data_IF_396759548782
#
_entry.id   IF_396759548782
#
_cell.length_a   1.000
_cell.length_b   1.000
_cell.length_c   1.000
_cell.angle_alpha   90.00
_cell.angle_beta   90.00
_cell.angle_gamma   90.00
#
_symmetry.space_group_name_H-M   'P 1'
#
loop_
_entity.id
_entity.type
_entity.pdbx_description
1 polymer ?
#
# COMPACT_ATOMS: atom_id res chain seq x y z
N UNK A 1 31.49 38.37 26.82
CA UNK A 1 30.66 38.80 28.46
C UNK A 1 29.95 40.21 27.82
N UNK A 2 28.93 40.41 28.00
CA UNK A 2 28.01 41.76 28.29
C UNK A 2 28.54 42.37 29.13
N UNK A 3 28.35 43.75 28.91
CA UNK A 3 27.48 44.64 29.10
C UNK A 3 27.15 45.75 28.11
N UNK A 4 26.18 46.51 27.79
CA UNK A 4 25.45 47.09 28.21
C UNK A 4 25.55 48.57 29.29
N UNK A 5 24.74 49.36 28.57
CA UNK A 5 24.04 50.41 29.44
C UNK A 5 23.74 52.03 28.59
N UNK A 6 22.44 52.25 28.76
CA UNK A 6 21.63 53.61 29.10
C UNK A 6 22.01 55.06 29.72
N UNK A 7 21.50 55.49 29.51
CA UNK A 7 20.22 56.36 29.28
C UNK A 7 19.99 58.05 29.31
N UNK A 8 18.48 58.68 28.83
CA UNK A 8 18.25 59.64 29.21
C UNK A 8 18.51 61.42 29.10
N UNK A 9 17.84 62.40 28.40
CA UNK A 9 16.37 63.01 28.83
C UNK A 9 15.31 63.44 27.65
N UNK A 10 14.52 63.36 28.36
CA UNK A 10 13.05 64.03 28.74
C UNK A 10 12.50 65.46 27.47
N UNK A 11 10.97 65.19 27.72
CA UNK A 11 10.18 65.97 27.44
C UNK A 11 9.61 67.24 27.67
N UNK A 12 8.30 67.42 26.91
CA UNK A 12 7.56 68.67 27.54
C UNK A 12 7.76 69.97 26.67
N UNK A 13 7.16 70.66 26.35
CA UNK A 13 5.14 71.02 25.26
C UNK A 13 4.70 72.28 25.36
N UNK A 14 3.84 72.59 24.54
CA UNK A 14 2.84 73.90 24.21
C UNK A 14 3.24 75.16 23.91
N UNK A 15 2.67 75.69 22.98
CA UNK A 15 1.48 75.62 22.15
C UNK A 15 0.77 77.17 21.27
N UNK A 16 -0.22 76.22 20.36
CA UNK A 16 -0.69 77.64 19.33
C UNK A 16 0.40 78.28 18.27
N UNK A 17 -0.23 78.57 16.88
CA UNK A 17 -1.11 78.17 16.24
C UNK A 17 -1.10 77.81 14.63
N UNK A 18 -2.09 77.26 13.83
CA UNK A 18 -2.33 76.45 12.95
C UNK A 18 -2.08 77.03 11.56
N UNK A 19 -2.89 76.74 10.14
CA UNK A 19 -3.46 75.80 9.80
C UNK A 19 -2.83 74.72 8.73
N UNK A 20 -3.14 73.38 8.39
CA UNK A 20 -3.15 72.90 6.65
C UNK A 20 -3.13 71.48 7.18
N UNK A 21 -4.37 70.36 6.81
CA UNK A 21 -3.92 69.14 6.47
C UNK A 21 -5.20 69.05 6.50
N UNK A 22 -5.19 67.49 4.92
CA UNK A 22 -6.82 66.92 5.04
C UNK A 22 -6.41 65.24 5.28
N UNK A 23 -7.36 64.98 5.89
CA UNK A 23 -7.27 63.46 6.71
C UNK A 23 -8.25 62.27 5.99
N UNK A 24 -7.68 60.97 5.83
CA UNK A 24 -9.20 60.29 5.81
C UNK A 24 -8.60 59.04 4.83
N UNK A 25 -8.13 58.04 6.16
CA UNK A 25 -8.45 56.39 6.10
C UNK A 25 -9.90 55.88 6.68
N UNK A 26 -10.22 54.91 4.95
CA UNK A 26 -10.73 53.52 5.96
C UNK A 26 -11.76 52.56 4.98
N UNK A 27 -11.72 51.62 5.19
CA UNK A 27 -11.88 50.48 4.44
C UNK A 27 -13.42 50.04 3.63
N UNK A 28 -13.32 49.10 2.78
CA UNK A 28 -14.51 48.02 2.26
C UNK A 28 -15.62 47.64 1.60
N UNK A 29 -15.89 46.85 0.99
CA UNK A 29 -17.16 46.56 0.83
C UNK A 29 -17.65 46.54 -1.09
N UNK A 30 -17.63 45.61 -1.75
CA UNK A 30 -18.60 44.40 -2.62
C UNK A 30 -19.95 45.14 -3.31
N UNK A 31 -19.93 44.69 -4.66
CA UNK A 31 -21.11 43.80 -5.07
C UNK A 31 -21.56 43.72 -6.03
N UNK A 32 -21.86 43.01 -6.98
CA UNK A 32 -22.32 42.54 -8.55
C UNK A 32 -22.82 43.41 -9.79
N UNK A 33 -22.53 43.56 -10.82
CA UNK A 33 -22.73 42.00 -11.91
C UNK A 33 -22.93 42.27 -13.05
N UNK A 34 -23.11 41.57 -13.79
CA UNK A 34 -23.77 41.24 -15.70
C UNK A 34 -23.16 41.62 -17.00
N UNK A 35 -22.47 41.03 -17.57
CA UNK A 35 -22.43 39.70 -19.18
C UNK A 35 -22.64 41.48 -20.37
N UNK A 36 -22.14 40.95 -21.62
CA UNK A 36 -22.51 41.14 -22.83
C UNK A 36 -21.10 40.75 -23.69
N UNK A 37 -21.59 39.72 -24.56
CA UNK A 37 -21.40 39.35 -26.12
C UNK A 37 -20.33 39.61 -26.62
N UNK A 38 -19.23 38.22 -27.19
CA UNK A 38 -19.62 37.96 -28.59
C UNK A 38 -18.54 38.23 -29.40
N UNK A 39 -17.59 37.77 -29.74
CA UNK A 39 -16.57 37.88 -31.22
C UNK A 39 -15.37 37.42 -31.11
N UNK A 40 -15.41 36.07 -31.88
CA UNK A 40 -15.32 35.69 -33.33
C UNK A 40 -13.77 35.77 -33.75
N UNK A 41 -13.53 34.67 -34.56
CA UNK A 41 -12.14 34.25 -35.03
C UNK A 41 -10.58 34.47 -34.62
N UNK A 42 -9.54 33.69 -34.82
CA UNK A 42 -9.40 32.90 -35.95
C UNK A 42 -7.63 32.80 -36.06
N UNK A 43 -7.83 31.17 -36.52
CA UNK A 43 -6.51 30.14 -36.51
C UNK A 43 -5.24 31.18 -36.61
N UNK A 44 -3.62 31.05 -36.12
CA UNK A 44 -2.47 30.48 -37.44
C UNK A 44 -1.89 29.61 -36.76
N UNK A 45 -1.15 28.99 -37.86
CA UNK A 45 -0.43 27.97 -37.41
C UNK A 45 0.92 28.71 -37.58
N UNK A 46 1.93 28.34 -36.99
CA UNK A 46 3.20 28.44 -37.62
C UNK A 46 4.33 27.38 -37.15
N UNK A 47 4.69 26.36 -38.31
CA UNK A 47 6.20 25.72 -37.32
C UNK A 47 7.36 26.31 -37.36
N UNK A 48 8.16 26.17 -36.19
CA UNK A 48 9.57 26.16 -36.97
C UNK A 48 10.00 24.85 -35.71
N UNK A 49 10.77 23.82 -36.49
CA UNK A 49 11.57 22.78 -36.03
C UNK A 49 12.53 23.21 -35.33
N UNK A 50 13.30 22.63 -34.08
CA UNK A 50 14.65 22.03 -33.73
C UNK A 50 14.48 21.20 -32.80
N UNK A 51 15.63 20.34 -32.56
CA UNK A 51 15.35 19.27 -32.25
C UNK A 51 15.93 18.62 -30.70
N UNK A 52 15.04 18.26 -30.15
CA UNK A 52 15.43 17.89 -27.99
C UNK A 52 15.43 16.19 -27.97
N UNK A 53 16.34 16.07 -27.87
CA UNK A 53 16.44 14.57 -26.74
C UNK A 53 15.06 13.27 -26.89
N UNK A 54 15.47 12.66 -26.85
CA UNK A 54 14.31 11.22 -27.09
C UNK A 54 13.80 11.46 -25.14
N UNK A 55 12.90 11.90 -24.62
CA UNK A 55 12.24 11.86 -23.25
C UNK A 55 11.47 10.21 -23.39
N UNK A 56 12.33 9.30 -22.60
CA UNK A 56 11.00 7.82 -22.57
C UNK A 56 9.72 8.64 -21.67
N UNK A 57 8.78 8.08 -22.27
CA UNK A 57 7.57 8.42 -21.45
C UNK A 57 7.56 7.68 -19.79
N UNK A 58 7.58 8.37 -19.26
CA UNK A 58 7.17 7.97 -17.84
C UNK A 58 5.81 7.55 -17.92
N UNK A 59 5.22 6.67 -18.02
CA UNK A 59 3.67 5.93 -17.55
C UNK A 59 3.23 6.66 -16.68
N UNK A 60 2.64 7.83 -16.49
CA UNK A 60 1.57 8.27 -15.53
C UNK A 60 1.03 6.98 -14.99
N UNK A 61 1.07 6.54 -13.70
CA UNK A 61 0.77 5.94 -13.04
C UNK A 61 -1.42 6.49 -12.72
N UNK A 62 -2.08 6.09 -13.38
CA UNK A 62 -3.44 6.08 -13.11
C UNK A 62 -3.90 6.21 -11.94
N UNK A 63 -4.33 7.05 -11.36
CA UNK A 63 -4.79 7.27 -9.88
C UNK A 63 -6.42 7.25 -9.74
N UNK A 64 -6.26 5.75 -9.40
CA UNK A 64 -7.72 5.48 -8.99
C UNK A 64 -7.82 5.92 -7.40
N UNK A 65 -8.89 6.40 -7.70
CA UNK A 65 -9.41 7.10 -6.28
C UNK A 65 -9.79 5.72 -5.72
N UNK A 66 -9.36 5.17 -4.87
CA UNK A 66 -9.73 4.13 -4.08
C UNK A 66 -8.90 4.06 -2.53
N UNK A 67 -9.95 5.10 -2.46
CA UNK A 67 -9.93 5.46 -0.76
C UNK A 67 -11.28 5.54 0.01
N UNK A 68 -11.25 4.84 1.07
CA UNK A 68 -12.35 5.31 2.04
C UNK A 68 -13.58 4.84 1.85
N UNK A 69 -14.04 3.42 1.55
CA UNK A 69 -14.92 3.08 1.91
C UNK A 69 -14.40 2.13 3.32
N UNK A 70 -14.84 2.49 4.64
CA UNK A 70 -14.75 1.61 5.63
C UNK A 70 -15.61 0.57 5.47
N UNK A 71 -15.60 -0.55 5.90
CA UNK A 71 -15.57 -2.00 5.35
C UNK A 71 -17.00 -2.23 5.66
N UNK A 72 -18.35 -1.87 5.45
CA UNK A 72 -19.48 -1.97 5.46
C UNK A 72 -20.02 -3.41 5.29
N UNK A 73 -19.29 -4.47 5.01
CA UNK A 73 -20.08 -5.41 4.92
C UNK A 73 -18.78 -6.52 6.16
N UNK A 74 -18.80 -6.41 7.33
CA UNK A 74 -17.97 -7.33 7.89
C UNK A 74 -18.43 -8.62 7.50
N UNK A 75 -18.21 -9.20 7.05
CA UNK A 75 -18.44 -11.02 7.26
C UNK A 75 -19.87 -11.19 8.26
N UNK A 76 -20.50 -11.85 8.00
CA UNK A 76 -21.89 -11.78 8.75
C UNK A 76 -21.60 -12.99 10.04
N UNK A 77 -20.43 -13.86 9.48
CA UNK A 77 -20.33 -14.74 10.48
C UNK A 77 -18.63 -15.34 10.05
N UNK A 78 -17.91 -14.92 11.39
CA UNK A 78 -16.47 -15.19 11.83
C UNK A 78 -15.84 -16.53 10.81
N UNK A 79 -14.67 -16.45 10.21
CA UNK A 79 -14.17 -17.23 9.71
C UNK A 79 -12.82 -17.72 10.66
N UNK A 80 -12.64 -18.15 11.53
CA UNK A 80 -11.83 -18.98 13.03
C UNK A 80 -10.38 -19.85 11.97
N UNK A 81 -10.69 -20.55 10.82
CA UNK A 81 -9.79 -21.50 10.05
C UNK A 81 -8.50 -20.51 9.66
N UNK A 82 -9.90 -19.91 8.56
CA UNK A 82 -8.87 -18.92 7.47
C UNK A 82 -7.91 -17.81 8.31
N UNK A 83 -8.82 -17.12 9.67
CA UNK A 83 -7.82 -15.91 10.12
C UNK A 83 -6.20 -16.63 11.17
N UNK A 84 -6.97 -17.95 11.43
CA UNK A 84 -5.60 -18.69 11.97
C UNK A 84 -4.53 -18.78 10.60
N UNK A 85 -4.92 -19.47 9.51
CA UNK A 85 -4.13 -19.62 8.54
C UNK A 85 -3.07 -18.30 7.69
N UNK A 86 -4.03 -17.01 7.88
CA UNK A 86 -3.68 -15.74 7.01
C UNK A 86 -2.52 -15.67 8.35
N UNK A 87 -3.04 -15.35 9.96
CA UNK A 87 -2.36 -14.46 11.14
C UNK A 87 -1.12 -15.64 10.90
N UNK A 88 -0.81 -17.11 10.69
CA UNK A 88 0.34 -17.91 11.08
C UNK A 88 0.99 -17.19 9.30
N UNK A 89 0.80 -17.22 8.52
CA UNK A 89 1.50 -16.62 7.37
C UNK A 89 1.99 -14.98 7.29
N UNK A 90 1.14 -14.06 7.96
CA UNK A 90 1.97 -12.98 8.47
C UNK A 90 2.56 -12.61 9.34
N UNK A 91 2.68 -13.42 10.15
CA UNK A 91 4.21 -13.46 11.37
C UNK A 91 5.13 -14.31 10.52
N UNK A 92 5.03 -15.28 10.16
CA UNK A 92 6.19 -16.19 9.21
C UNK A 92 6.74 -14.68 8.65
N UNK A 93 6.11 -14.02 7.51
CA UNK A 93 6.44 -12.90 6.97
C UNK A 93 7.69 -11.74 7.53
N UNK A 94 6.52 -11.34 8.76
CA UNK A 94 7.30 -10.22 9.75
C UNK A 94 8.62 -10.69 10.37
N UNK A 95 8.71 -12.01 10.64
CA UNK A 95 10.06 -13.00 11.33
C UNK A 95 10.93 -12.54 10.13
N UNK A 96 10.09 -13.01 8.66
CA UNK A 96 11.00 -13.07 7.50
C UNK A 96 11.82 -11.79 7.21
N UNK A 97 10.73 -10.74 7.67
CA UNK A 97 11.59 -8.85 7.50
C UNK A 97 12.84 -8.90 8.90
N UNK A 98 11.90 -9.40 9.81
CA UNK A 98 13.41 -9.12 10.92
C UNK A 98 14.45 -9.89 10.92
N UNK A 99 15.02 -10.71 10.29
CA UNK A 99 15.87 -11.56 9.69
C UNK A 99 16.54 -11.32 8.67
N UNK A 100 16.05 -10.61 7.87
CA UNK A 100 16.21 -9.51 6.70
C UNK A 100 17.20 -8.74 7.33
N UNK A 101 16.69 -7.83 8.09
CA UNK A 101 17.04 -6.30 9.01
C UNK A 101 18.29 -6.87 9.53
N UNK A 102 18.02 -7.64 10.50
CA UNK A 102 18.81 -8.05 11.45
C UNK A 102 20.23 -8.68 10.66
N UNK A 103 20.22 -9.06 9.53
CA UNK A 103 21.38 -9.80 8.72
C UNK A 103 22.03 -8.19 8.06
N UNK A 104 21.22 -7.65 8.17
CA UNK A 104 21.86 -6.33 7.31
C UNK A 104 22.66 -5.21 7.85
N UNK A 105 21.64 -5.20 9.12
CA UNK A 105 22.75 -4.57 10.53
C UNK A 105 23.52 -5.24 10.97
N UNK A 106 23.57 -6.47 11.04
CA UNK A 106 24.89 -7.27 10.95
C UNK A 106 26.17 -6.85 10.18
N UNK A 107 25.91 -7.11 9.04
CA UNK A 107 26.81 -6.72 8.07
C UNK A 107 27.61 -5.04 7.89
N UNK A 108 26.47 -4.60 8.34
CA UNK A 108 26.86 -2.60 8.28
C UNK A 108 27.58 -2.52 9.77
N UNK A 109 26.93 -3.01 10.67
CA UNK A 109 28.15 -2.85 12.55
C UNK A 109 29.23 -3.39 11.80
N UNK A 110 29.31 -4.53 11.32
CA UNK A 110 30.71 -4.91 11.22
C UNK A 110 31.60 -4.04 10.14
N UNK A 111 30.87 -3.56 8.85
CA UNK A 111 31.78 -2.96 8.19
C UNK A 111 32.06 -1.19 8.65
N UNK A 112 31.00 -1.02 9.96
CA UNK A 112 31.65 0.13 11.00
C UNK A 112 32.78 0.33 11.61
N UNK A 113 32.60 -0.80 12.12
CA UNK A 113 33.87 -1.72 13.39
C UNK A 113 35.56 -1.72 12.38
N UNK A 114 35.25 -1.87 11.35
CA UNK A 114 36.56 -1.97 10.22
C UNK A 114 36.69 -0.96 9.58
N UNK A 115 35.95 0.13 9.11
CA UNK A 115 36.22 1.34 8.43
C UNK A 115 36.57 2.66 9.20
N UNK A 116 36.06 2.40 10.80
CA UNK A 116 36.38 3.17 12.11
C UNK A 116 37.99 3.56 11.97
N UNK A 117 39.29 2.90 11.40
CA UNK A 117 40.45 3.42 11.83
C UNK A 117 40.99 4.37 10.20
N UNK A 118 40.59 4.02 9.16
CA UNK A 118 41.02 3.75 7.87
C UNK A 118 39.81 4.62 7.01
N UNK A 119 38.58 5.55 7.49
CA UNK A 119 37.52 5.97 6.62
C UNK A 119 37.59 7.51 7.05
N UNK A 120 36.96 8.26 6.25
CA UNK A 120 36.29 9.99 6.07
C UNK A 120 35.23 10.00 6.10
N UNK A 121 35.34 10.85 8.09
CA UNK A 121 33.99 10.99 8.74
C UNK A 121 33.11 10.76 8.26
N UNK A 122 32.49 11.47 7.00
CA UNK A 122 30.93 11.36 6.28
C UNK A 122 30.78 9.83 5.86
N UNK A 123 31.91 9.20 5.80
CA UNK A 123 31.27 7.51 5.53
C UNK A 123 30.92 7.04 6.32
N UNK A 124 31.68 7.47 7.23
CA UNK A 124 31.47 6.87 8.78
C UNK A 124 29.65 7.50 9.67
N UNK A 125 29.58 8.93 8.89
CA UNK A 125 28.22 9.22 9.54
C UNK A 125 26.71 8.53 8.31
N UNK A 126 27.31 8.80 7.16
CA UNK A 126 26.41 7.35 6.59
C UNK A 126 26.22 6.25 6.44
N UNK A 127 27.14 5.40 7.48
CA UNK A 127 26.58 4.19 7.30
C UNK A 127 26.14 4.53 8.85
N UNK A 128 26.36 5.14 9.97
CA UNK A 128 25.74 5.06 11.57
C UNK A 128 24.18 5.30 10.81
N UNK A 129 24.43 6.24 9.76
CA UNK A 129 22.66 6.70 9.57
C UNK A 129 21.77 5.29 8.88
N UNK A 130 22.38 4.84 8.30
CA UNK A 130 22.05 3.53 7.72
C UNK A 130 21.27 2.32 8.91
N UNK A 131 22.52 2.14 9.41
CA UNK A 131 22.46 1.36 11.19
C UNK A 131 21.49 1.61 11.73
N UNK A 132 21.31 3.26 11.73
CA UNK A 132 20.16 3.70 13.13
C UNK A 132 18.73 3.53 11.89
N UNK A 133 18.67 3.65 10.50
CA UNK A 133 17.31 3.62 10.13
C UNK A 133 16.89 2.00 9.90
N UNK A 134 18.00 0.98 9.85
CA UNK A 134 17.42 -0.82 10.07
C UNK A 134 17.07 -0.44 11.51
N UNK A 135 17.64 -0.87 12.41
CA UNK A 135 17.19 -0.50 13.92
C UNK A 135 15.90 0.19 13.95
N UNK A 136 15.12 1.27 13.66
CA UNK A 136 13.95 1.51 13.42
C UNK A 136 12.86 0.85 12.76
N UNK A 137 13.48 0.37 11.45
CA UNK A 137 12.33 -0.35 11.01
C UNK A 137 12.37 -1.61 11.62
N UNK A 138 13.66 -2.34 12.34
CA UNK A 138 12.91 -3.54 13.02
C UNK A 138 12.08 -3.38 14.25
N UNK A 139 12.46 -2.26 15.31
CA UNK A 139 11.07 -1.93 15.92
C UNK A 139 10.07 -1.61 15.66
N UNK A 140 9.52 -1.01 14.62
CA UNK A 140 8.29 -1.01 14.15
C UNK A 140 7.78 -2.50 13.66
N UNK A 141 8.63 -3.52 12.91
CA UNK A 141 8.05 -4.41 12.85
C UNK A 141 7.77 -5.69 14.44
N UNK A 142 8.93 -5.46 15.42
CA UNK A 142 8.76 -5.67 16.66
C UNK A 142 7.44 -5.75 17.18
N UNK A 143 7.10 -4.17 17.09
CA UNK A 143 5.89 -3.43 17.18
C UNK A 143 4.47 -4.15 16.68
N UNK A 144 4.36 -4.45 15.38
CA UNK A 144 3.70 -4.57 14.60
C UNK A 144 3.43 -6.15 14.95
N UNK A 145 4.32 -7.07 15.22
CA UNK A 145 3.87 -8.75 15.59
C UNK A 145 3.27 -8.31 16.96
N UNK A 146 3.57 -7.64 17.76
CA UNK A 146 2.94 -7.47 19.21
C UNK A 146 1.76 -7.40 19.18
N UNK A 147 1.13 -6.05 18.18
CA UNK A 147 0.20 -5.61 18.15
C UNK A 147 -0.90 -6.77 16.66
N UNK A 148 -0.42 -7.25 16.46
CA UNK A 148 -1.17 -8.65 15.64
C UNK A 148 -1.46 -9.61 16.71
N UNK A 149 -0.51 -9.89 17.62
CA UNK A 149 -0.30 -11.28 18.61
C UNK A 149 -1.48 -10.54 19.43
N UNK A 150 -1.57 -9.68 20.28
CA UNK A 150 -2.11 -8.68 20.98
C UNK A 150 -3.80 -9.38 20.15
N UNK A 151 -4.42 -8.83 19.18
CA UNK A 151 -5.77 -8.95 18.90
C UNK A 151 -5.53 -10.52 18.19
N UNK A 152 -4.79 -11.12 18.06
CA UNK A 152 -4.99 -12.93 17.44
C UNK A 152 -5.43 -12.85 18.59
N UNK A 153 -5.03 -13.04 20.14
CA UNK A 153 -5.16 -13.33 21.67
C UNK A 153 -6.87 -13.13 21.78
N UNK A 154 -7.03 -12.25 21.86
CA UNK A 154 -8.03 -11.31 22.35
C UNK A 154 -9.48 -11.70 21.25
N UNK A 155 -8.99 -12.34 19.75
CA UNK A 155 -9.40 -13.27 19.15
C UNK A 155 -10.42 -14.37 19.52
N UNK A 156 -9.08 -15.51 19.53
CA UNK A 156 -9.47 -16.79 20.35
C UNK A 156 -9.82 -16.82 21.86
N UNK A 157 -9.68 -15.54 22.31
CA UNK A 157 -11.13 -15.74 23.74
C UNK A 157 -11.87 -15.77 22.98
N UNK A 158 -12.46 -14.41 22.62
CA UNK A 158 -13.86 -14.58 22.06
C UNK A 158 -14.58 -15.69 21.52
N UNK A 159 -13.48 -16.50 20.33
CA UNK A 159 -14.16 -17.61 20.18
C UNK A 159 -14.26 -18.75 20.89
N UNK A 160 -13.26 -18.65 22.09
CA UNK A 160 -13.61 -19.54 23.32
C UNK A 160 -15.16 -19.45 23.98
N UNK A 161 -14.94 -18.25 23.78
CA UNK A 161 -16.86 -18.01 24.63
C UNK A 161 -17.79 -18.34 23.49
N UNK A 162 -17.84 -17.75 22.39
CA UNK A 162 -18.46 -18.50 21.33
C UNK A 162 -19.24 -19.98 21.47
N UNK A 163 -17.95 -20.46 21.38
CA UNK A 163 -17.73 -22.29 21.51
C UNK A 163 -18.42 -22.65 22.69
N UNK A 164 -18.43 -21.67 23.60
CA UNK A 164 -18.80 -22.33 24.87
C UNK A 164 -20.11 -22.23 25.46
N UNK A 165 -20.46 -20.67 24.30
CA UNK A 165 -22.34 -20.44 24.51
C UNK A 165 -23.13 -21.28 23.49
N UNK A 166 -22.35 -21.51 23.20
CA UNK A 166 -22.98 -23.20 21.55
C UNK A 166 -22.95 -23.91 22.66
N UNK A 167 -22.26 -24.75 23.25
CA UNK A 167 -22.15 -25.77 23.69
C UNK A 167 -23.30 -25.72 25.06
N UNK A 168 -22.97 -24.65 26.01
CA UNK A 168 -24.16 -24.58 26.74
C UNK A 168 -25.69 -24.56 25.99
N UNK A 169 -25.71 -23.98 24.79
CA UNK A 169 -27.18 -23.88 24.29
C UNK A 169 -27.78 -25.04 23.79
N UNK A 170 -26.57 -25.75 23.22
CA UNK A 170 -27.15 -27.59 22.72
C UNK A 170 -27.70 -27.77 24.15
N UNK A 171 -27.07 -27.94 25.65
CA UNK A 171 -27.35 -28.64 26.84
C UNK A 171 -28.27 -27.90 26.78
N UNK A 172 -28.95 -27.30 26.88
CA UNK A 172 -30.23 -26.21 27.20
C UNK A 172 -31.03 -26.41 26.64
N UNK A 173 -30.55 -27.03 25.40
CA UNK A 173 -31.84 -27.33 24.58
C UNK A 173 -32.74 -29.07 24.23
N UNK A 174 -31.59 -29.40 25.28
CA UNK A 174 -31.71 -31.03 25.19
C UNK A 174 -32.29 -31.62 26.98
N UNK A 175 -32.39 -29.97 27.77
CA UNK A 175 -32.81 -29.96 28.99
C UNK A 175 -34.61 -30.07 28.96
N UNK A 176 -35.14 -30.51 30.44
CA UNK A 176 -36.48 -30.64 30.56
C UNK A 176 -37.28 -29.20 30.00
N UNK A 177 -37.83 -28.89 29.57
CA UNK A 177 -38.20 -27.15 29.31
C UNK A 177 -38.98 -26.47 30.57
N UNK A 178 -38.40 -25.80 30.93
CA UNK A 178 -39.06 -24.78 32.35
C UNK A 178 -38.18 -23.58 32.22
N UNK A 179 -39.35 -22.67 32.78
CA UNK A 179 -39.10 -21.18 32.73
C UNK A 179 -37.79 -20.92 32.97
N UNK A 180 -37.07 -21.02 33.67
CA UNK A 180 -35.80 -20.92 34.17
C UNK A 180 -34.52 -21.01 33.10
N UNK A 181 -35.08 -22.94 31.82
CA UNK A 181 -34.14 -22.96 31.25
C UNK A 181 -34.28 -21.86 29.92
N UNK A 182 -35.78 -21.48 29.54
CA UNK A 182 -35.94 -20.48 28.30
C UNK A 182 -35.00 -19.10 29.01
N UNK A 183 -35.64 -18.50 30.06
CA UNK A 183 -34.91 -17.51 30.72
C UNK A 183 -32.93 -17.70 30.10
N UNK A 184 -32.31 -18.62 30.69
CA UNK A 184 -30.98 -19.22 30.11
C UNK A 184 -31.01 -19.15 28.24
N UNK A 185 -31.68 -19.89 27.96
CA UNK A 185 -31.31 -20.08 26.64
C UNK A 185 -31.56 -18.47 25.32
N UNK A 186 -32.02 -17.75 26.29
CA UNK A 186 -32.55 -16.22 25.84
C UNK A 186 -30.69 -15.36 26.47
N UNK A 187 -30.70 -15.35 27.40
CA UNK A 187 -29.13 -15.45 27.57
C UNK A 187 -28.22 -15.51 26.47
N UNK A 188 -27.78 -16.75 26.97
CA UNK A 188 -26.85 -17.47 26.29
C UNK A 188 -26.78 -16.95 24.79
N UNK A 189 -28.16 -17.24 24.21
CA UNK A 189 -28.57 -16.25 22.62
C UNK A 189 -27.78 -15.03 22.49
N UNK A 190 -27.89 -14.40 23.55
CA UNK A 190 -27.53 -12.92 23.03
C UNK A 190 -25.90 -12.81 23.50
N UNK A 191 -25.43 -13.44 24.16
CA UNK A 191 -24.00 -13.53 24.80
C UNK A 191 -23.16 -14.32 23.61
N UNK A 192 -24.24 -15.52 22.68
CA UNK A 192 -23.68 -16.08 21.60
C UNK A 192 -23.22 -14.74 20.32
N UNK A 193 -24.41 -14.18 20.13
CA UNK A 193 -24.18 -12.95 19.09
C UNK A 193 -23.10 -11.98 19.70
N UNK A 194 -23.32 -11.73 20.69
CA UNK A 194 -21.81 -10.75 21.10
C UNK A 194 -21.02 -11.13 20.81
N UNK A 195 -20.41 -12.22 20.97
CA UNK A 195 -19.14 -12.58 20.90
C UNK A 195 -18.61 -13.08 19.70
N UNK A 196 -20.04 -13.49 18.73
CA UNK A 196 -20.16 -13.28 16.95
C UNK A 196 -19.19 -11.96 16.40
N UNK A 197 -19.99 -11.21 17.16
CA UNK A 197 -19.95 -9.65 16.48
C UNK A 197 -18.93 -8.82 16.94
N UNK A 198 -17.94 -9.39 18.04
CA UNK A 198 -17.03 -9.06 18.58
C UNK A 198 -15.85 -9.63 17.41
N UNK A 199 -16.03 -11.09 17.31
CA UNK A 199 -15.38 -11.81 16.22
C UNK A 199 -14.67 -11.35 15.30
N UNK A 200 -16.23 -10.84 14.33
CA UNK A 200 -15.87 -10.02 13.32
C UNK A 200 -15.40 -8.69 13.45
N UNK A 201 -15.25 -7.88 14.42
CA UNK A 201 -14.42 -6.61 14.32
C UNK A 201 -13.52 -6.90 14.76
N UNK A 202 -13.06 -7.79 15.34
CA UNK A 202 -11.43 -8.31 15.61
C UNK A 202 -10.43 -8.76 14.34
N UNK A 203 -11.83 -9.40 13.19
CA UNK A 203 -11.33 -10.04 12.24
C UNK A 203 -10.62 -8.86 11.14
N UNK A 204 -11.99 -7.88 11.04
CA UNK A 204 -11.64 -6.57 10.55
C UNK A 204 -10.59 -5.65 11.07
N UNK A 205 -10.09 -5.46 12.20
CA UNK A 205 -9.08 -5.00 12.99
C UNK A 205 -7.97 -5.68 12.25
N UNK A 206 -7.58 -7.22 12.12
CA UNK A 206 -6.77 -7.54 11.85
C UNK A 206 -6.52 -8.05 10.71
N UNK A 207 -7.19 -7.33 9.50
CA UNK A 207 -7.18 -7.43 8.26
C UNK A 207 -6.37 -5.90 7.78
N UNK A 208 -7.13 -4.87 8.78
CA UNK A 208 -6.05 -3.51 8.88
C UNK A 208 -4.71 -3.84 8.99
N UNK A 209 -4.02 -5.19 9.27
CA UNK A 209 -2.68 -4.93 9.94
C UNK A 209 -1.88 -6.01 8.61
N UNK A 210 -2.77 -6.65 7.75
CA UNK A 210 -1.92 -7.06 6.40
C UNK A 210 -0.86 -6.40 5.60
N UNK A 211 -0.97 -5.56 5.65
CA UNK A 211 -0.57 -4.44 4.65
C UNK A 211 -0.82 -4.06 3.18
N UNK A 212 0.01 -4.48 2.53
CA UNK A 212 0.15 -3.91 0.69
C UNK A 212 0.59 -5.23 0.30
N UNK A 213 0.05 -5.65 -0.85
CA UNK A 213 0.60 -6.59 -2.10
C UNK A 213 0.58 -5.49 -3.26
N UNK A 214 1.87 -4.93 -3.85
CA UNK A 214 2.24 -4.86 -4.28
C UNK A 214 2.46 -5.52 -5.92
N UNK A 215 1.63 -5.85 -6.97
CA UNK A 215 1.34 -6.52 -7.77
C UNK A 215 1.94 -6.34 -9.46
N UNK A 216 2.95 -6.28 -9.65
CA UNK A 216 3.23 -6.28 -11.44
C UNK A 216 3.00 -6.86 -12.34
N UNK A 217 2.51 -6.68 -13.43
CA UNK A 217 2.49 -7.44 -14.38
C UNK A 217 3.60 -7.54 -15.23
N UNK A 218 4.14 -8.82 -15.72
CA UNK A 218 5.94 -9.44 -16.25
C UNK A 218 5.19 -9.65 -17.70
N UNK A 219 4.08 -10.49 -17.99
CA UNK A 219 3.87 -11.27 -18.95
C UNK A 219 2.51 -12.06 -19.27
N UNK A 220 2.73 -12.98 -20.15
CA UNK A 220 1.90 -13.90 -20.72
C UNK A 220 2.91 -15.11 -21.35
N UNK A 221 3.13 -16.08 -20.79
CA UNK A 221 3.46 -17.12 -21.65
C UNK A 221 2.64 -17.67 -22.07
N UNK A 222 2.90 -18.82 -23.52
CA UNK A 222 1.79 -19.80 -23.89
C UNK A 222 2.61 -19.98 -25.09
N UNK A 223 3.40 -21.37 -24.91
CA UNK A 223 3.82 -21.65 -26.10
C UNK A 223 3.27 -22.21 -27.05
N UNK A 224 3.29 -21.42 -29.03
CA UNK A 224 2.14 -21.71 -30.02
C UNK A 224 1.01 -21.31 -29.89
N UNK A 225 0.48 -20.38 -29.01
CA UNK A 225 -0.86 -19.95 -28.42
C UNK A 225 -0.42 -18.03 -28.86
N UNK A 226 0.54 -17.59 -28.27
CA UNK A 226 0.57 -16.53 -28.51
C UNK A 226 0.84 -15.77 -30.10
N UNK A 227 0.53 -15.34 -30.35
CA UNK A 227 0.70 -14.74 -31.89
C UNK A 227 0.71 -12.85 -31.96
N UNK A 228 1.60 -12.69 -32.94
CA UNK A 228 1.51 -11.37 -33.30
C UNK A 228 0.51 -10.70 -33.61
N UNK A 229 0.15 -9.65 -32.91
CA UNK A 229 -1.42 -8.85 -33.15
C UNK A 229 -2.53 -9.05 -32.26
N UNK A 230 -2.40 -10.61 -31.69
CA UNK A 230 -2.91 -10.99 -30.44
C UNK A 230 -3.47 -10.04 -29.29
N UNK A 231 -4.51 -9.68 -29.01
CA UNK A 231 -4.78 -8.79 -27.97
C UNK A 231 -5.50 -9.97 -26.72
N UNK A 232 -5.18 -9.19 -25.37
CA UNK A 232 -5.50 -9.60 -24.45
C UNK A 232 -6.28 -9.12 -23.33
N UNK A 233 -6.99 -9.33 -22.57
CA UNK A 233 -7.63 -9.02 -21.42
C UNK A 233 -7.51 -9.70 -19.84
N UNK A 234 -7.12 -9.16 -19.07
CA UNK A 234 -7.01 -9.89 -17.70
C UNK A 234 -7.17 -9.12 -17.19
N UNK A 235 -8.68 -9.57 -16.48
CA UNK A 235 -9.13 -9.28 -15.18
C UNK A 235 -8.78 -10.20 -13.52
N UNK A 236 -8.19 -9.27 -13.32
CA UNK A 236 -7.95 -9.65 -11.49
C UNK A 236 -9.63 -9.38 -10.85
N UNK A 237 -9.78 -9.90 -9.51
CA UNK A 237 -10.69 -9.50 -8.38
C UNK A 237 -10.04 -10.31 -7.29
N UNK A 238 -10.20 -9.02 -6.05
CA UNK A 238 -9.86 -9.83 -5.34
C UNK A 238 -10.97 -8.93 -3.69
N UNK A 239 -11.71 -9.64 -3.53
CA UNK A 239 -12.89 -9.04 -2.30
C UNK A 239 -13.64 -7.83 -3.61
N UNK A 240 -13.52 -6.85 -3.10
CA UNK A 240 -13.94 -5.70 -4.13
C UNK A 240 -13.09 -5.03 -4.75
N UNK A 241 -11.77 -5.36 -4.59
CA UNK A 241 -10.78 -4.61 -5.14
C UNK A 241 -10.93 -5.37 -6.81
N UNK A 242 -10.53 -4.80 -8.05
CA UNK A 242 -10.21 -4.90 -8.90
C UNK A 242 -9.42 -4.49 -9.76
N UNK A 243 -9.00 -4.99 -10.88
CA UNK A 243 -8.10 -4.71 -11.76
C UNK A 243 -8.09 -4.98 -13.30
N UNK A 244 -8.34 -4.75 -14.12
CA UNK A 244 -8.12 -4.98 -15.13
C UNK A 244 -7.21 -3.89 -16.34
N UNK A 245 -6.65 -4.93 -17.02
CA UNK A 245 -5.39 -4.90 -17.85
C UNK A 245 -5.89 -5.06 -19.22
N UNK A 246 -5.58 -4.43 -20.51
CA UNK A 246 -5.06 -5.20 -21.94
C UNK A 246 -3.85 -4.98 -22.39
N UNK A 247 -3.72 -6.05 -22.75
CA UNK A 247 -2.02 -5.98 -23.88
C UNK A 247 -2.42 -6.87 -25.04
N UNK A 248 -1.04 -6.26 -25.62
CA UNK A 248 -1.07 -6.79 -27.30
C UNK A 248 0.49 -7.57 -27.32
N UNK A 249 0.35 -8.77 -28.07
CA UNK A 249 1.38 -9.27 -28.26
C UNK A 249 1.88 -8.63 -29.46
N UNK A 250 3.46 -8.05 -29.31
CA UNK A 250 3.72 -6.74 -30.94
C UNK A 250 4.03 -8.33 -31.67
N UNK A 251 4.87 -7.38 -33.03
CA UNK A 251 5.03 -8.40 -34.07
C UNK A 251 6.71 -8.52 -33.81
N UNK A 252 7.45 -8.71 -32.91
CA UNK A 252 8.69 -9.04 -32.21
C UNK A 252 8.44 -9.94 -31.05
N UNK A 253 7.78 -10.84 -30.89
CA UNK A 253 6.88 -11.20 -29.69
C UNK A 253 7.37 -10.35 -28.56
N UNK A 254 7.63 -9.47 -28.78
CA UNK A 254 7.54 -8.49 -27.10
C UNK A 254 6.22 -7.78 -26.37
N UNK A 255 5.52 -8.40 -25.83
CA UNK A 255 3.90 -7.62 -25.17
C UNK A 255 4.41 -5.79 -24.36
N UNK A 256 3.27 -5.39 -24.74
CA UNK A 256 2.76 -4.32 -24.52
C UNK A 256 1.66 -4.39 -23.09
N UNK A 257 1.47 -3.89 -22.74
CA UNK A 257 0.03 -3.48 -21.22
C UNK A 257 0.11 -2.32 -20.82
N UNK A 258 -1.49 -2.08 -20.78
CA UNK A 258 -1.72 -0.77 -20.58
C UNK A 258 -1.99 -0.20 -18.95
N UNK A 259 -1.31 -1.18 -18.26
CA UNK A 259 -0.71 -1.04 -16.57
C UNK A 259 0.52 -1.82 -15.99
N UNK A 260 1.51 -1.45 -15.66
CA UNK A 260 2.29 -2.42 -15.29
C UNK A 260 1.68 -2.70 -14.08
N UNK A 261 1.45 -1.76 -13.02
CA UNK A 261 1.09 -2.37 -11.45
C UNK A 261 0.28 -1.71 -10.65
N UNK A 262 -0.01 -2.72 -9.66
CA UNK A 262 -1.63 -2.41 -8.72
C UNK A 262 -1.42 -2.77 -7.44
N UNK A 263 -1.54 -2.10 -6.29
CA UNK A 263 -2.05 -2.61 -4.92
C UNK A 263 -3.10 -3.17 -4.93
N UNK A 264 -3.32 -3.88 -3.91
CA UNK A 264 -4.14 -4.93 -2.95
C UNK A 264 -3.92 -4.84 -1.88
N UNK A 265 -5.10 -4.24 -1.04
CA UNK A 265 -4.82 -4.71 0.36
C UNK A 265 -5.34 -6.21 0.34
N UNK A 266 -4.85 -6.49 1.24
CA UNK A 266 -4.87 -8.31 1.84
C UNK A 266 -6.00 -8.65 2.70
N UNK A 267 -7.07 -9.56 2.80
CA UNK A 267 -8.04 -9.82 3.35
C UNK A 267 -7.53 -11.48 3.81
N UNK A 268 -8.46 -11.20 4.73
CA UNK A 268 -8.45 -12.46 5.53
C UNK A 268 -9.34 -13.93 5.11
N UNK A 269 -10.42 -13.11 4.54
CA UNK A 269 -11.47 -13.77 3.64
C UNK A 269 -11.21 -13.61 2.32
N UNK A 270 -10.46 -14.29 1.49
CA UNK A 270 -10.58 -14.00 0.20
C UNK A 270 -9.55 -14.50 -0.67
N UNK A 271 -9.85 -14.71 -2.27
CA UNK A 271 -8.64 -15.33 -3.06
C UNK A 271 -8.87 -14.13 -4.16
N UNK A 272 -7.47 -14.51 -4.67
CA UNK A 272 -7.50 -13.51 -6.04
C UNK A 272 -7.78 -14.46 -7.30
N UNK A 273 -8.76 -13.96 -7.75
CA UNK A 273 -9.69 -14.46 -9.33
C UNK A 273 -9.03 -13.78 -10.11
N UNK A 274 -8.75 -14.94 -11.15
CA UNK A 274 -8.32 -14.13 -12.16
C UNK A 274 -8.70 -14.76 -13.23
N UNK A 275 -9.10 -14.04 -14.79
CA UNK A 275 -9.93 -14.15 -15.85
C UNK A 275 -8.73 -13.60 -17.01
N UNK A 276 -8.35 -14.51 -18.06
CA UNK A 276 -8.04 -14.14 -18.87
C UNK A 276 -8.89 -14.30 -20.52
N UNK A 277 -9.00 -12.79 -21.44
CA UNK A 277 -10.08 -13.14 -21.98
C UNK A 277 -9.40 -12.77 -23.55
N UNK A 278 -8.91 -13.60 -24.94
CA UNK A 278 -8.71 -13.17 -26.17
C UNK A 278 -9.70 -12.06 -26.55
N UNK A 279 -9.31 -11.01 -27.21
CA UNK A 279 -10.07 -10.40 -27.92
C UNK A 279 -10.03 -10.46 -29.06
N UNK A 280 -11.09 -10.60 -29.57
CA UNK A 280 -10.88 -10.76 -31.47
C UNK A 280 -12.09 -10.01 -32.06
N UNK A 281 -11.47 -8.78 -32.57
CA UNK A 281 -11.81 -7.39 -33.13
C UNK A 281 -12.85 -6.76 -31.60
N UNK A 282 -13.77 -6.38 -32.67
CA UNK A 282 -14.86 -5.14 -31.17
C UNK A 282 -15.41 -5.83 -30.71
N UNK A 283 -16.01 -6.96 -31.00
CA UNK A 283 -17.19 -7.98 -30.04
C UNK A 283 -16.82 -9.38 -30.34
N UNK A 284 -16.00 -9.63 -30.09
CA UNK A 284 -15.90 -11.04 -29.96
C UNK A 284 -14.55 -11.22 -28.72
N UNK A 285 -15.17 -12.11 -27.98
CA UNK A 285 -14.48 -11.99 -26.99
C UNK A 285 -14.18 -13.66 -26.76
N UNK A 286 -12.90 -14.15 -26.29
CA UNK A 286 -12.57 -15.56 -26.04
C UNK A 286 -12.63 -16.00 -25.14
N UNK A 287 -13.13 -16.31 -23.91
CA UNK A 287 -12.29 -16.85 -22.75
C UNK A 287 -11.40 -18.19 -22.54
N UNK A 288 -9.89 -17.34 -22.44
CA UNK A 288 -8.93 -18.34 -22.25
C UNK A 288 -8.65 -18.92 -21.27
N UNK A 289 -9.23 -18.58 -20.05
CA UNK A 289 -8.95 -19.51 -18.74
C UNK A 289 -9.54 -18.62 -17.60
N UNK A 290 -9.67 -18.58 -16.47
CA UNK A 290 -9.82 -18.90 -15.00
C UNK A 290 -9.54 -19.32 -14.23
N UNK A 291 -8.80 -18.66 -12.90
CA UNK A 291 -8.05 -19.38 -11.90
C UNK A 291 -8.25 -18.56 -10.58
N UNK A 292 -8.65 -19.08 -9.48
CA UNK A 292 -8.41 -18.71 -8.07
C UNK A 292 -7.29 -18.74 -7.28
N UNK A 293 -6.89 -18.05 -7.02
CA UNK A 293 -5.80 -17.99 -6.15
C UNK A 293 -5.36 -17.95 -4.90
N UNK A 294 -4.82 -18.87 -4.26
CA UNK A 294 -4.79 -18.45 -2.70
C UNK A 294 -3.47 -17.36 -1.98
N UNK A 295 -3.77 -16.46 -1.38
CA UNK A 295 -2.55 -15.59 -1.22
C UNK A 295 -2.02 -15.71 0.13
N UNK A 296 -1.81 -17.01 0.92
CA UNK A 296 -1.26 -16.64 2.26
C UNK A 296 0.35 -16.70 1.97
N UNK A 297 0.74 -17.83 0.91
CA UNK A 297 1.89 -17.98 0.55
C UNK A 297 2.74 -16.12 0.05
N UNK A 298 2.25 -15.35 -0.14
CA UNK A 298 2.42 -14.06 -1.00
C UNK A 298 3.43 -12.91 0.50
N UNK A 299 2.88 -13.21 1.53
CA UNK A 299 3.41 -12.91 2.97
C UNK A 299 4.84 -13.13 2.56
N UNK A 300 6.05 -12.58 2.15
CA UNK A 300 7.57 -13.04 2.34
C UNK A 300 7.70 -11.61 2.25
N UNK A 301 9.28 -11.41 2.84
CA UNK A 301 9.94 -10.02 2.73
C UNK A 301 10.66 -10.22 1.68
N UNK A 302 11.19 -10.41 0.65
CA UNK A 302 11.53 -10.59 -0.69
C UNK A 302 10.68 -10.74 -2.17
N UNK A 303 10.59 -9.89 -2.70
CA UNK A 303 9.81 -9.81 -4.22
C UNK A 303 9.57 -11.69 -4.99
N UNK A 304 8.70 -11.80 -5.11
CA UNK A 304 8.38 -12.94 -5.52
C UNK A 304 7.74 -13.11 -6.92
N UNK A 305 8.08 -13.67 -7.93
CA UNK A 305 7.95 -13.98 -9.21
C UNK A 305 6.81 -15.00 -9.36
N UNK A 306 5.98 -14.97 -9.41
CA UNK A 306 4.89 -16.51 -9.93
C UNK A 306 4.51 -16.41 -11.02
N UNK A 307 4.21 -17.75 -11.76
CA UNK A 307 3.71 -18.03 -12.58
C UNK A 307 2.06 -19.06 -12.29
N UNK A 308 1.49 -18.28 -12.43
CA UNK A 308 -0.53 -18.70 -12.43
C UNK A 308 -0.42 -19.44 -13.92
N UNK A 309 -1.05 -20.76 -13.69
CA UNK A 309 -1.30 -21.89 -14.86
C UNK A 309 -3.09 -21.35 -15.00
N UNK A 310 -3.15 -20.68 -16.06
CA UNK A 310 -4.66 -19.83 -16.62
C UNK A 310 -5.93 -20.68 -16.87
N UNK A 311 -5.17 -22.18 -17.25
CA UNK A 311 -5.76 -22.93 -17.73
C UNK A 311 -5.51 -24.60 -17.17
N UNK A 312 -6.52 -25.16 -17.23
CA UNK A 312 -5.99 -26.66 -16.36
C UNK A 312 -4.96 -27.66 -17.73
N UNK A 313 -4.88 -27.40 -18.68
CA UNK A 313 -3.87 -27.96 -19.38
C UNK A 313 -1.82 -27.26 -19.14
N UNK A 314 -2.42 -26.01 -18.38
CA UNK A 314 -1.29 -25.31 -17.62
C UNK A 314 -0.76 -24.63 -19.40
N UNK A 315 -0.94 -24.58 -20.40
CA UNK A 315 -0.73 -24.34 -21.45
C UNK A 315 -0.69 -22.44 -21.71
N UNK A 316 -1.16 -22.15 -21.29
CA UNK A 316 -0.85 -20.81 -20.72
C UNK A 316 -0.90 -20.24 -19.42
N UNK A 317 0.18 -19.65 -19.33
CA UNK A 317 0.37 -18.89 -17.72
C UNK A 317 0.93 -16.94 -17.62
N UNK A 318 0.44 -16.88 -16.84
CA UNK A 318 0.70 -15.65 -16.38
C UNK A 318 1.52 -15.17 -15.37
N UNK A 319 2.54 -14.99 -15.59
CA UNK A 319 3.59 -13.94 -15.09
C UNK A 319 3.15 -12.63 -14.08
N UNK A 320 3.72 -12.82 -12.70
CA UNK A 320 3.34 -11.59 -12.02
C UNK A 320 4.59 -11.78 -10.87
N UNK A 321 4.96 -10.17 -10.83
CA UNK A 321 5.84 -10.37 -9.61
C UNK A 321 5.38 -9.45 -8.33
N UNK A 322 5.46 -10.19 -7.64
CA UNK A 322 4.62 -9.80 -6.11
C UNK A 322 5.75 -9.54 -4.99
N UNK A 323 5.04 -8.28 -4.50
CA UNK A 323 6.10 -7.48 -3.07
C UNK A 323 4.82 -7.47 -2.21
N UNK A 324 5.39 -8.27 -0.60
CA UNK A 324 4.64 -7.57 0.67
C UNK A 324 4.63 -6.52 0.84
N UNK A 325 4.23 -5.48 1.89
CA UNK A 325 4.60 -4.03 2.35
C UNK A 325 3.59 -4.24 3.84
N UNK A 326 4.76 -4.88 4.75
CA UNK A 326 3.82 -5.28 6.11
C UNK A 326 3.20 -3.89 6.56
N UNK A 327 3.56 -2.69 5.93
CA UNK A 327 2.53 -1.31 6.49
C UNK A 327 2.10 -0.48 5.48
N UNK A 328 1.27 0.19 5.45
CA UNK A 328 0.18 1.37 4.73
C UNK A 328 1.49 2.57 4.93
N UNK A 329 1.34 3.30 3.05
CA UNK A 329 1.73 4.02 2.97
C UNK A 329 1.64 5.16 3.86
N UNK A 330 0.37 4.76 4.59
CA UNK A 330 0.04 6.56 5.68
C UNK A 330 0.74 6.65 6.90
N UNK A 331 1.27 5.26 7.21
CA UNK A 331 1.62 5.13 8.51
C UNK A 331 3.47 5.23 8.74
N UNK A 332 4.03 5.95 7.47
CA UNK A 332 5.56 6.27 7.32
C UNK A 332 5.04 7.66 7.53
N UNK A 333 4.15 8.38 7.27
CA UNK A 333 3.66 9.62 7.36
C UNK A 333 3.28 10.50 8.24
N UNK A 334 3.75 9.90 9.70
CA UNK A 334 3.28 10.76 10.88
C UNK A 334 4.50 12.49 11.09
N UNK A 335 5.06 12.48 9.63
CA UNK A 335 6.40 13.70 10.06
C UNK A 335 5.81 14.46 8.17
N UNK A 336 5.69 14.41 7.44
CA UNK A 336 4.75 15.21 6.09
C UNK A 336 4.07 15.47 5.11
N UNK A 337 3.27 16.52 5.09
CA UNK A 337 1.73 16.27 4.10
C UNK A 337 1.83 15.74 3.20
N UNK A 338 0.52 15.79 2.75
CA UNK A 338 -0.75 15.26 1.38
C UNK A 338 0.79 15.35 0.07
N UNK A 339 1.38 14.79 0.28
CA UNK A 339 2.53 14.77 -1.32
C UNK A 339 2.61 13.53 -1.93
N UNK A 340 1.81 12.31 -3.12
CA UNK A 340 2.25 11.80 -3.96
C UNK A 340 2.24 10.27 -3.17
N UNK A 341 1.47 9.69 -3.12
CA UNK A 341 1.55 8.08 -2.95
C UNK A 341 2.45 7.36 -3.66
N UNK A 342 2.69 7.49 -5.28
CA UNK A 342 3.23 7.04 -5.70
C UNK A 342 4.75 7.30 -5.24
N UNK A 343 5.07 8.92 -5.15
CA UNK A 343 6.42 9.09 -4.78
C UNK A 343 6.75 8.28 -2.95
N UNK A 344 5.88 7.77 -2.41
CA UNK A 344 6.18 7.32 -0.89
C UNK A 344 6.31 5.95 -1.68
N UNK A 345 5.96 5.09 -2.23
CA UNK A 345 5.92 3.54 -2.81
C UNK A 345 6.96 3.77 -3.54
N UNK A 346 7.85 4.53 -4.37
CA UNK A 346 9.46 4.74 -4.96
C UNK A 346 10.20 5.13 -3.69
N UNK A 347 10.12 5.86 -2.90
CA UNK A 347 10.89 5.89 -1.82
C UNK A 347 10.58 4.60 -0.96
N UNK A 348 9.81 3.61 -0.75
CA UNK A 348 9.83 2.65 -0.01
C UNK A 348 10.57 0.96 -1.20
N UNK A 349 10.43 1.44 -1.99
CA UNK A 349 11.04 0.39 -3.36
C UNK A 349 12.69 0.61 -2.63
N UNK A 350 13.06 1.81 -2.51
CA UNK A 350 14.40 2.52 -2.90
C UNK A 350 14.78 1.87 -1.29
N UNK A 351 14.42 2.19 -0.20
CA UNK A 351 13.92 0.97 1.32
C UNK A 351 14.47 -0.25 1.12
N UNK A 352 14.25 -1.15 0.47
CA UNK A 352 13.55 -2.28 0.35
C UNK A 352 14.82 -3.19 -0.79
N UNK A 353 15.04 -2.30 -1.71
CA UNK A 353 15.80 -2.25 -3.41
C UNK A 353 17.13 -2.20 -3.37
N UNK A 354 17.68 -1.67 -2.23
CA UNK A 354 19.27 -1.00 -1.63
C UNK A 354 20.21 -2.48 -1.49
N UNK A 355 20.35 -3.23 -2.77
CA UNK A 355 21.25 -4.13 -3.04
C UNK A 355 22.15 -3.10 -3.16
N UNK A 356 23.66 -3.66 -2.64
CA UNK A 356 24.50 -3.02 -3.08
C UNK A 356 24.99 -2.10 -4.15
N UNK A 357 25.42 -1.45 -4.72
CA UNK A 357 26.04 -0.65 -6.08
C UNK A 357 27.11 -1.96 -6.21
N UNK A 358 26.65 -2.52 -7.32
CA UNK A 358 27.79 -3.25 -7.91
C UNK A 358 29.33 -2.58 -8.28
N UNK A 359 30.59 -2.52 -7.76
CA UNK A 359 31.14 -2.40 -7.93
C UNK A 359 32.00 -3.08 -9.08
N UNK A 360 31.98 -1.99 -10.19
CA UNK A 360 32.54 -2.38 -11.60
C UNK A 360 33.63 -3.10 -11.69
N UNK A 361 33.80 -4.52 -11.77
CA UNK A 361 35.16 -4.61 -11.80
C UNK A 361 35.94 -4.43 -13.46
N UNK A 362 36.66 -3.49 -13.34
CA UNK A 362 37.75 -3.32 -14.82
C UNK A 362 38.54 -4.76 -14.76
N UNK A 363 37.70 -5.34 -15.78
CA UNK A 363 38.52 -6.23 -16.36
C UNK A 363 39.44 -5.92 -17.51
N UNK A 364 40.38 -5.73 -17.12
CA UNK A 364 41.62 -5.26 -18.29
C UNK A 364 42.11 -6.55 -19.26
N UNK A 365 41.86 -6.72 -19.70
CA UNK A 365 41.89 -7.56 -20.89
C UNK A 365 43.49 -6.70 -21.43
N UNK A 366 44.80 -7.22 -21.21
CA UNK A 366 45.64 -7.09 -22.32
C UNK A 366 45.63 -8.43 -22.90
N UNK A 367 46.16 -8.06 -24.16
CA UNK A 367 46.58 -9.29 -25.78
C UNK A 367 45.40 -10.33 -25.71
#
# INVERSE_FOLDING_TARGET
GLPARLPEIMLVGSQSFSPGGPNGIIRSQSFAGFSGLQERRSRCNSFIENPSALKKPQAKLKKMHNLGHKNNNLPKEPQPQRVEEVIRALKNGLDEYLEVHQTELDKLTAQLKDMRRNSRLGVLYDLDKQIKTIERAMRRLEFHISKVDELYEAYCIQRRLQDGASKMKQAFAASPTSRAARESLSEIGRSHREYTENMCTIEAELENLLGEFSIKMKGLAGFARLCPGDQYEIFMKYGRQRWKLKGKIEANGKQSWDGEEVVFLPLIVGFISIKVTELKGLATHLLVGSVTCETKELFAARPQVVAVDINDLGTIKLSLEITWYPFDVEDMTASSGAGNKAAALQRRMSMYSQGTPETPTLKDHSF
#
